data_IF_339355482081
#
_entry.id   IF_339355482081
#
_cell.length_a   1.000
_cell.length_b   1.000
_cell.length_c   1.000
_cell.angle_alpha   90.00
_cell.angle_beta   90.00
_cell.angle_gamma   90.00
#
_symmetry.space_group_name_H-M   'P 1'
#
loop_
_entity.id
_entity.type
_entity.pdbx_description
1 polymer ?
#
# COMPACT_ATOMS: atom_id res chain seq x y z
N UNK A 1 -0.83 19.23 2.22
CA UNK A 1 -1.34 18.20 0.79
C UNK A 1 -0.38 19.09 -0.25
N UNK A 2 0.24 17.98 -1.60
CA UNK A 2 1.28 18.79 -2.22
C UNK A 2 0.47 18.30 -3.65
N UNK A 3 0.52 19.00 -4.76
CA UNK A 3 -0.04 18.61 -5.79
C UNK A 3 1.72 18.48 -6.51
N UNK A 4 2.18 17.53 -7.65
CA UNK A 4 2.99 17.30 -8.23
C UNK A 4 2.59 16.61 -9.83
N UNK A 5 3.29 17.06 -10.69
CA UNK A 5 3.37 16.82 -12.73
C UNK A 5 3.53 15.07 -12.09
N UNK A 6 2.45 14.79 -12.81
CA UNK A 6 3.19 13.28 -13.45
C UNK A 6 3.69 13.16 -14.39
N UNK A 7 4.41 12.12 -14.90
CA UNK A 7 4.95 12.00 -16.13
C UNK A 7 4.38 11.49 -17.66
N UNK A 8 3.38 11.55 -16.89
CA UNK A 8 1.88 11.19 -17.65
C UNK A 8 1.28 12.34 -18.38
N UNK A 9 0.89 12.56 -19.80
CA UNK A 9 0.30 14.20 -19.96
C UNK A 9 -0.95 14.14 -19.40
N UNK A 10 -1.14 15.31 -19.16
CA UNK A 10 -2.55 15.61 -18.94
C UNK A 10 -3.23 15.06 -17.53
N UNK A 11 -2.29 14.23 -16.84
CA UNK A 11 -2.40 13.80 -15.21
C UNK A 11 -1.30 14.54 -14.44
N UNK A 12 -2.22 14.53 -12.87
CA UNK A 12 -1.31 15.17 -11.74
C UNK A 12 -1.42 14.26 -10.80
N UNK A 13 -0.25 14.17 -9.94
CA UNK A 13 -0.38 13.39 -8.70
C UNK A 13 -0.42 14.52 -7.45
N UNK A 14 -1.89 14.30 -6.47
CA UNK A 14 -1.83 14.77 -5.22
C UNK A 14 -1.35 13.95 -4.07
N UNK A 15 -0.33 14.58 -3.88
CA UNK A 15 0.21 13.78 -2.22
C UNK A 15 0.14 14.33 -1.14
N UNK A 16 -1.12 13.54 -0.46
CA UNK A 16 -2.02 13.75 0.79
C UNK A 16 -1.09 13.39 2.12
N UNK A 17 -0.69 13.86 2.97
CA UNK A 17 -0.66 13.22 4.17
C UNK A 17 -1.16 13.40 5.56
N UNK A 18 -1.92 12.60 5.87
CA UNK A 18 -2.81 13.09 7.02
C UNK A 18 -2.02 12.47 8.29
N UNK A 19 -2.04 13.02 9.33
CA UNK A 19 -1.60 12.87 11.14
C UNK A 19 -3.15 12.72 11.88
N UNK A 20 -2.91 11.92 12.86
CA UNK A 20 -3.59 12.03 14.00
C UNK A 20 -3.30 11.53 15.28
N UNK A 21 -3.53 11.77 16.37
CA UNK A 21 -3.00 11.07 17.43
C UNK A 21 -4.64 10.63 18.50
N UNK A 22 -4.12 9.61 19.28
CA UNK A 22 -5.47 9.59 19.82
C UNK A 22 -4.88 8.62 21.06
N UNK A 23 -5.08 9.10 22.34
CA UNK A 23 -4.71 8.45 24.04
C UNK A 23 -5.94 7.34 24.33
N UNK A 24 -5.44 5.91 24.30
CA UNK A 24 -6.33 5.07 24.92
C UNK A 24 -5.46 4.50 25.57
N UNK A 25 -6.33 4.31 27.25
CA UNK A 25 -6.03 3.64 28.72
C UNK A 25 -4.25 4.29 28.92
N UNK A 26 -4.39 5.74 28.92
CA UNK A 26 -3.56 6.62 29.35
C UNK A 26 -1.76 6.17 28.04
N UNK A 27 -2.01 5.58 26.65
CA UNK A 27 -1.06 5.35 25.40
C UNK A 27 -1.10 6.48 24.65
N UNK A 28 -0.02 7.04 24.10
CA UNK A 28 -0.53 7.73 22.58
C UNK A 28 -0.47 6.87 21.55
N UNK A 29 -1.27 6.80 20.64
CA UNK A 29 -0.81 6.13 19.66
C UNK A 29 -1.53 7.32 18.50
N UNK A 30 -0.41 7.03 17.30
CA UNK A 30 0.08 8.24 16.33
C UNK A 30 -0.30 7.58 15.01
N UNK A 31 -0.85 7.82 14.26
CA UNK A 31 -1.87 7.61 13.01
C UNK A 31 -1.02 8.42 11.96
N UNK A 32 -0.20 7.96 11.02
CA UNK A 32 0.30 8.69 9.75
C UNK A 32 -0.02 7.87 8.54
N UNK A 33 -0.53 8.50 7.79
CA UNK A 33 -1.10 7.66 6.51
C UNK A 33 -0.36 9.17 5.60
N UNK A 34 -0.03 8.50 4.61
CA UNK A 34 0.70 8.92 2.77
C UNK A 34 -0.22 8.42 2.11
N UNK A 35 -1.06 9.21 1.16
CA UNK A 35 -1.14 8.14 -0.06
C UNK A 35 -0.78 9.32 -1.51
N UNK A 36 -0.73 8.75 -2.73
CA UNK A 36 -0.57 9.52 -3.61
C UNK A 36 -2.02 9.49 -4.43
N UNK A 37 -2.58 10.34 -4.98
CA UNK A 37 -3.43 10.43 -6.00
C UNK A 37 -3.88 10.99 -7.61
N UNK A 38 -3.57 9.91 -8.11
CA UNK A 38 -3.76 10.30 -9.62
C UNK A 38 -4.70 10.84 -10.03
N UNK A 39 -4.90 12.11 -10.72
CA UNK A 39 -5.91 12.53 -11.70
C UNK A 39 -5.54 13.26 -12.56
N UNK A 40 -7.23 13.08 -13.49
CA UNK A 40 -6.59 14.47 -14.47
C UNK A 40 -7.46 15.64 -14.84
N UNK A 41 -7.38 16.74 -15.11
CA UNK A 41 -8.43 17.96 -14.90
C UNK A 41 -8.96 18.26 -16.44
N UNK A 42 -10.33 17.50 -16.57
CA UNK A 42 -10.73 17.59 -17.20
C UNK A 42 -12.02 19.30 -17.39
N UNK A 43 -12.06 20.43 -18.20
CA UNK A 43 -12.84 21.41 -18.05
C UNK A 43 -12.91 22.35 -16.64
N UNK A 44 -11.64 22.01 -15.97
CA UNK A 44 -11.40 22.98 -15.24
C UNK A 44 -11.91 21.78 -13.75
N UNK A 45 -12.37 20.56 -13.81
CA UNK A 45 -12.87 19.78 -12.87
C UNK A 45 -11.86 18.54 -12.91
N UNK A 46 -11.57 17.98 -11.61
CA UNK A 46 -10.89 16.63 -11.19
C UNK A 46 -11.80 15.60 -12.33
N UNK A 47 -11.35 14.93 -13.17
CA UNK A 47 -11.97 13.87 -13.93
C UNK A 47 -11.77 12.51 -12.70
N UNK A 48 -11.81 11.38 -13.32
CA UNK A 48 -11.61 10.08 -12.89
C UNK A 48 -10.01 10.37 -12.24
N UNK A 49 -10.15 9.82 -10.93
CA UNK A 49 -8.54 9.66 -10.45
C UNK A 49 -8.55 7.93 -9.38
N UNK A 50 -7.70 7.76 -9.37
CA UNK A 50 -6.92 6.28 -8.70
C UNK A 50 -6.18 6.91 -7.62
N UNK A 51 -6.24 5.46 -6.64
CA UNK A 51 -4.92 5.81 -5.44
C UNK A 51 -3.77 4.85 -6.66
N UNK A 52 -2.63 5.77 -6.34
CA UNK A 52 -1.73 4.99 -6.86
C UNK A 52 -1.07 4.36 -5.51
N UNK A 53 -0.19 5.09 -4.53
CA UNK A 53 -0.24 4.57 -3.25
C UNK A 53 -0.78 4.83 -2.13
N UNK A 54 -1.35 3.76 -1.23
CA UNK A 54 -1.56 4.64 0.19
C UNK A 54 -0.64 3.66 1.08
N UNK A 55 -0.13 4.25 2.09
CA UNK A 55 0.47 3.81 3.49
C UNK A 55 0.13 4.14 4.68
N UNK A 56 -0.71 3.35 5.44
CA UNK A 56 -0.82 4.06 6.63
C UNK A 56 -0.26 3.12 7.70
N UNK A 57 -0.01 3.80 8.73
CA UNK A 57 1.33 3.25 10.21
C UNK A 57 0.20 3.07 11.34
N UNK A 58 -0.36 2.76 12.35
CA UNK A 58 -0.68 3.25 13.17
C UNK A 58 0.30 2.24 14.39
N UNK A 59 0.29 3.29 15.23
CA UNK A 59 1.85 2.94 16.10
C UNK A 59 1.38 3.25 17.35
N UNK A 60 2.36 2.87 18.59
CA UNK A 60 2.42 3.50 20.19
C UNK A 60 3.62 4.51 19.72
N UNK A 61 3.39 5.80 20.58
CA UNK A 61 4.15 7.18 20.30
C UNK A 61 6.06 6.52 19.94
N UNK A 62 6.02 5.56 21.13
CA UNK A 62 7.83 5.10 21.51
C UNK A 62 8.12 4.01 20.49
N UNK A 63 7.22 3.96 19.34
CA UNK A 63 7.84 2.39 18.86
C UNK A 63 7.80 3.22 17.13
N UNK A 64 8.83 2.61 16.56
CA UNK A 64 8.96 2.64 15.56
C UNK A 64 8.85 1.64 14.39
N UNK A 65 8.00 1.21 14.20
CA UNK A 65 7.75 0.07 12.93
C UNK A 65 8.97 0.31 11.03
N UNK A 66 9.80 -0.16 11.41
CA UNK A 66 10.69 -0.16 10.07
C UNK A 66 10.56 -1.33 9.09
N UNK A 67 9.61 -0.84 8.08
CA UNK A 67 9.04 -1.84 7.23
C UNK A 67 9.94 -1.32 5.62
N UNK A 68 10.51 -1.94 4.85
CA UNK A 68 10.24 -1.78 3.43
C UNK A 68 9.33 -2.43 2.76
N UNK A 69 9.29 -1.64 1.41
CA UNK A 69 8.10 -2.35 0.31
C UNK A 69 9.00 -2.25 -0.65
N UNK A 70 8.98 -3.46 -1.44
CA UNK A 70 9.53 -3.55 -2.76
C UNK A 70 8.46 -4.39 -3.64
N UNK A 71 7.56 -3.34 -4.21
CA UNK A 71 6.77 -3.87 -5.02
C UNK A 71 6.59 -2.84 -6.11
N UNK A 72 6.96 -3.43 -7.57
CA UNK A 72 7.13 -2.80 -8.89
C UNK A 72 5.86 -1.71 -8.75
N UNK A 73 6.44 -0.55 -9.73
CA UNK A 73 5.27 0.58 -10.38
C UNK A 73 4.45 -0.28 -11.34
N UNK A 74 5.43 -0.89 -12.41
CA UNK A 74 5.17 -1.36 -13.51
C UNK A 74 5.87 -2.88 -14.02
N UNK A 75 4.30 -3.36 -14.40
CA UNK A 75 4.79 -4.88 -14.87
C UNK A 75 4.54 -5.40 -16.25
N UNK A 76 5.20 -6.66 -17.18
CA UNK A 76 4.27 -6.59 -18.09
C UNK A 76 3.52 -7.87 -18.19
N UNK A 77 2.61 -7.45 -19.07
CA UNK A 77 1.37 -8.46 -19.04
C UNK A 77 2.13 -10.03 -19.17
N UNK A 78 1.50 -10.66 -18.24
CA UNK A 78 1.92 -12.30 -18.26
C UNK A 78 3.35 -12.57 -17.66
N UNK A 79 3.98 -11.40 -17.57
CA UNK A 79 5.37 -11.66 -16.42
C UNK A 79 5.41 -11.91 -15.26
N UNK A 80 6.43 -12.60 -15.13
CA UNK A 80 6.67 -13.36 -13.00
C UNK A 80 6.68 -11.83 -12.49
N UNK A 81 6.39 -11.44 -11.22
CA UNK A 81 7.08 -10.56 -10.75
C UNK A 81 6.68 -10.78 -9.04
N UNK A 82 7.83 -10.28 -8.08
CA UNK A 82 7.57 -10.13 -6.96
C UNK A 82 7.36 -9.36 -5.84
N UNK A 83 6.71 -9.73 -4.80
CA UNK A 83 5.94 -7.97 -4.04
C UNK A 83 6.68 -8.58 -2.41
N UNK A 84 7.30 -7.77 -2.03
CA UNK A 84 8.46 -8.07 -0.95
C UNK A 84 8.07 -6.99 0.10
N UNK A 85 7.46 -7.29 1.06
CA UNK A 85 7.28 -6.53 2.50
C UNK A 85 8.20 -6.92 3.80
N UNK A 86 8.91 -6.15 4.11
CA UNK A 86 10.10 -6.90 4.74
C UNK A 86 10.15 -5.80 6.23
N UNK A 87 10.10 -6.59 7.38
CA UNK A 87 10.45 -6.23 8.19
C UNK A 87 12.12 -5.75 9.26
N UNK A 88 12.39 -4.77 8.89
CA UNK A 88 13.82 -4.72 8.77
C UNK A 88 14.39 -4.89 10.16
N UNK A 89 13.62 -5.15 11.59
CA UNK A 89 14.32 -5.36 12.58
C UNK A 89 13.64 -6.88 12.41
N UNK A 90 15.03 -7.44 13.49
CA UNK A 90 14.82 -9.00 13.63
C UNK A 90 13.35 -9.13 14.86
N UNK A 91 12.64 -10.19 14.30
CA UNK A 91 11.74 -10.45 15.08
C UNK A 91 12.15 -11.30 16.41
N UNK A 92 12.61 -10.64 17.15
CA UNK A 92 12.92 -10.85 18.85
C UNK A 92 11.88 -11.80 19.46
N UNK A 93 11.32 -13.24 19.19
CA UNK A 93 10.28 -13.88 20.09
C UNK A 93 8.51 -13.12 20.09
N UNK A 94 8.44 -12.34 18.88
CA UNK A 94 7.20 -11.32 18.41
C UNK A 94 6.89 -12.37 17.58
N UNK A 95 5.00 -12.40 17.92
CA UNK A 95 4.31 -12.85 16.79
C UNK A 95 3.66 -12.01 16.09
N UNK A 96 4.44 -12.17 14.42
CA UNK A 96 3.65 -10.78 13.88
C UNK A 96 2.40 -11.97 12.63
N UNK A 97 1.75 -10.89 12.32
CA UNK A 97 0.49 -11.51 11.43
C UNK A 97 0.15 -10.70 10.26
N UNK A 98 -0.30 -11.08 9.09
CA UNK A 98 -0.47 -9.69 7.91
C UNK A 98 -1.17 -11.42 6.81
N UNK A 99 -1.54 -10.15 5.97
CA UNK A 99 -2.24 -10.68 4.81
C UNK A 99 -1.93 -9.89 3.72
N UNK A 100 -2.00 -10.44 2.38
CA UNK A 100 -2.46 -9.32 1.27
C UNK A 100 -2.47 -9.96 0.31
N UNK A 101 -4.06 -9.22 -0.29
CA UNK A 101 -4.79 -9.24 -1.95
C UNK A 101 -4.70 -8.55 -2.51
N UNK A 102 -5.11 -9.16 -4.33
CA UNK A 102 -5.24 -8.24 -5.08
C UNK A 102 -6.17 -8.34 -5.46
N UNK A 103 -6.63 -6.81 -6.06
CA UNK A 103 -8.00 -5.99 -6.01
C UNK A 103 -7.90 -5.62 -7.36
N UNK A 104 -9.16 -5.85 -7.37
CA UNK A 104 -10.07 -5.27 -8.79
C UNK A 104 -10.26 -3.90 -8.93
N UNK A 105 -10.43 -2.92 -9.49
CA UNK A 105 -10.52 -1.50 -9.61
C UNK A 105 -12.05 -1.30 -8.89
N UNK A 106 -13.06 -2.10 -9.62
CA UNK A 106 -14.61 -2.14 -9.10
C UNK A 106 -15.02 -3.15 -8.22
N UNK A 107 -13.88 -3.91 -7.71
CA UNK A 107 -14.73 -4.47 -6.38
C UNK A 107 -14.41 -3.95 -5.22
N UNK A 108 -16.48 -3.89 -4.72
CA UNK A 108 -16.26 -3.38 -3.47
C UNK A 108 -16.08 -4.23 -2.23
N UNK A 109 -15.14 -3.77 -1.33
CA UNK A 109 -14.65 -4.22 -0.25
C UNK A 109 -15.41 -5.33 0.84
N UNK A 110 -16.02 -6.14 0.44
CA UNK A 110 -16.94 -6.73 1.06
C UNK A 110 -16.20 -8.01 1.38
N UNK A 111 -14.99 -8.26 1.41
CA UNK A 111 -14.16 -9.63 1.28
C UNK A 111 -12.77 -9.85 2.98
N UNK A 112 -13.32 -10.11 3.93
CA UNK A 112 -12.49 -10.75 5.12
C UNK A 112 -11.41 -10.71 5.04
N UNK A 113 -10.72 -10.36 5.00
CA UNK A 113 -8.76 -10.44 5.02
C UNK A 113 -8.29 -11.32 6.29
N UNK A 114 -8.16 -12.76 5.82
CA UNK A 114 -7.52 -13.36 7.09
C UNK A 114 -6.18 -13.17 7.49
N UNK A 115 -5.51 -12.90 8.57
CA UNK A 115 -4.39 -12.86 9.08
C UNK A 115 -3.46 -13.77 9.05
N UNK A 116 -2.59 -14.12 8.64
CA UNK A 116 -1.86 -15.22 8.75
C UNK A 116 -0.39 -14.94 9.67
N UNK A 117 0.24 -16.19 10.52
CA UNK A 117 1.17 -15.60 10.80
C UNK A 117 2.45 -15.43 10.15
N UNK A 118 3.07 -14.72 9.82
CA UNK A 118 4.13 -14.01 9.51
C UNK A 118 5.95 -14.90 10.03
N UNK A 119 6.05 -15.69 9.73
CA UNK A 119 7.47 -16.80 10.12
C UNK A 119 8.43 -16.35 9.92
N UNK A 120 8.48 -14.95 8.70
CA UNK A 120 9.89 -15.29 7.90
C UNK A 120 10.29 -13.49 7.73
N UNK A 121 9.51 -12.84 9.27
CA UNK A 121 9.73 -11.15 8.93
C UNK A 121 8.87 -10.55 7.50
N UNK A 122 7.91 -10.86 7.49
CA UNK A 122 7.46 -10.41 6.32
C UNK A 122 6.78 -10.83 5.15
N UNK A 123 6.32 -10.22 4.56
CA UNK A 123 5.12 -11.48 3.25
C UNK A 123 6.44 -11.04 2.24
N UNK A 124 6.37 -12.49 1.62
CA UNK A 124 6.81 -12.68 0.46
C UNK A 124 6.15 -13.37 -0.87
N UNK A 125 5.60 -12.59 -1.70
CA UNK A 125 4.88 -13.29 -2.88
C UNK A 125 5.01 -13.34 -4.07
N UNK A 126 5.51 -14.46 -4.97
CA UNK A 126 5.77 -14.30 -6.40
C UNK A 126 4.62 -14.41 -7.06
N UNK A 127 4.37 -13.83 -7.96
CA UNK A 127 2.45 -13.76 -8.63
C UNK A 127 3.28 -13.34 -10.39
N UNK A 128 2.08 -13.73 -10.46
CA UNK A 128 1.87 -13.40 -12.97
C UNK A 128 0.81 -12.17 -12.86
N UNK A 129 1.03 -11.60 -13.78
CA UNK A 129 0.70 -10.06 -13.94
C UNK A 129 -0.32 -10.79 -14.82
N UNK A 130 -1.55 -10.18 -15.07
CA UNK A 130 -2.67 -10.44 -16.13
C UNK A 130 -2.27 -10.48 -17.64
N UNK A 131 -2.73 -11.10 -18.56
CA UNK A 131 -2.44 -11.32 -19.69
C UNK A 131 -3.14 -9.90 -20.41
N UNK A 132 -3.76 -8.98 -19.75
CA UNK A 132 -4.42 -7.81 -20.44
C UNK A 132 -3.69 -6.76 -19.86
N UNK A 133 -3.00 -5.42 -20.41
CA UNK A 133 -2.86 -4.21 -19.88
C UNK A 133 -4.12 -3.36 -18.93
N UNK A 134 -3.37 -2.79 -18.18
CA UNK A 134 -4.66 -2.40 -16.91
C UNK A 134 -3.65 -2.05 -15.96
N UNK A 135 -4.65 -1.86 -15.05
CA UNK A 135 -4.07 -1.53 -13.65
C UNK A 135 -4.41 -2.79 -12.13
N UNK A 136 -3.74 -3.35 -11.93
CA UNK A 136 -3.75 -4.45 -10.68
C UNK A 136 -3.38 -3.32 -9.12
N UNK A 137 -4.45 -3.90 -8.48
CA UNK A 137 -3.93 -3.04 -7.14
C UNK A 137 -4.10 -4.17 -5.86
N UNK A 138 -3.09 -3.80 -5.17
CA UNK A 138 -2.94 -4.94 -4.07
C UNK A 138 -2.99 -3.95 -2.77
N UNK A 139 -3.62 -5.01 -1.84
CA UNK A 139 -3.91 -4.14 -0.55
C UNK A 139 -3.74 -5.05 0.68
N UNK A 140 -2.73 -4.80 1.73
CA UNK A 140 -2.37 -5.55 2.91
C UNK A 140 -2.53 -5.01 3.77
N UNK A 141 -2.06 -5.68 4.99
CA UNK A 141 -2.35 -5.43 6.82
C UNK A 141 -0.97 -6.18 7.33
N UNK A 142 0.25 -5.88 8.10
CA UNK A 142 0.58 -6.36 9.08
C UNK A 142 0.59 -5.52 10.43
N UNK A 143 -0.04 -6.99 11.40
CA UNK A 143 -0.03 -6.30 12.37
C UNK A 143 1.32 -7.08 13.52
N UNK A 144 1.40 -5.53 14.18
CA UNK A 144 2.51 -5.85 14.95
C UNK A 144 2.32 -5.80 16.19
N UNK A 145 3.19 -6.24 17.34
CA UNK A 145 2.78 -5.59 19.04
C UNK A 145 2.91 -4.04 19.34
N UNK A 146 4.15 -3.53 18.39
CA UNK A 146 4.18 -2.19 18.21
C UNK A 146 3.36 -1.20 17.45
N UNK A 147 2.59 -1.87 17.01
CA UNK A 147 1.38 -1.44 15.93
C UNK A 147 1.32 -2.36 14.58
N UNK A 148 0.56 -1.19 14.14
CA UNK A 148 -0.12 -1.71 12.69
C UNK A 148 0.20 -0.61 11.36
N UNK A 149 0.20 -1.90 10.18
CA UNK A 149 0.28 -1.08 8.89
C UNK A 149 -0.11 -1.43 8.10
N UNK A 150 -0.85 -0.76 7.18
CA UNK A 150 -1.71 -1.07 6.18
C UNK A 150 -1.35 -0.28 5.17
N UNK A 151 -0.86 -1.11 3.61
CA UNK A 151 -1.47 -0.35 2.40
C UNK A 151 -2.03 -1.13 1.02
N UNK A 152 -1.62 -0.49 0.40
CA UNK A 152 -2.53 -0.28 -0.86
C UNK A 152 -1.51 0.40 -1.94
N UNK A 153 -1.52 -0.37 -3.18
CA UNK A 153 -0.14 -0.52 -3.90
C UNK A 153 -0.59 -0.53 -5.45
N UNK A 154 -1.26 0.77 -6.38
CA UNK A 154 -1.48 0.30 -7.87
C UNK A 154 0.20 0.03 -8.71
N UNK A 155 -0.31 -1.18 -9.39
CA UNK A 155 0.61 -1.71 -10.60
C UNK A 155 0.27 -1.76 -11.67
N UNK A 156 0.75 -0.81 -12.59
CA UNK A 156 0.74 -0.72 -14.14
C UNK A 156 0.77 -1.76 -14.81
N UNK A 157 0.07 -2.34 -15.66
CA UNK A 157 0.29 -3.56 -16.16
C UNK A 157 0.45 -3.15 -17.75
N UNK A 158 1.56 -3.65 -18.96
CA UNK A 158 1.95 -2.84 -19.63
C UNK A 158 2.31 -3.84 -21.05
N UNK A 159 1.68 -3.45 -21.88
CA UNK A 159 2.97 -4.50 -23.21
C UNK A 159 4.49 -4.32 -23.50
N UNK A 160 4.46 -3.56 -23.01
CA UNK A 160 5.91 -2.74 -23.55
C UNK A 160 6.31 -1.83 -22.35
N UNK A 161 7.86 -1.94 -21.91
CA UNK A 161 8.08 -0.59 -21.02
C UNK A 161 9.04 -0.42 -21.59
#
# INVERSE_FOLDING_TARGET
>A
IKRLKSNIPDEDILQIKVFGEKIVNGEIYILESKYDYLFSIVNGKIDEGIIKNLFTTIRNDNKKLDISFNIPDKVLTGSKYDIDIILNKPLEEVIIAGAIKPHQVNSLFEQEILLEPLASGGIFKITRAPLKPGIQIWSGIIAHPEGMITFTKSIDIVDKI
#
